data_IF_393883535438
#
_entry.id   IF_393883535438
#
_cell.length_a   1.000
_cell.length_b   1.000
_cell.length_c   1.000
_cell.angle_alpha   90.00
_cell.angle_beta   90.00
_cell.angle_gamma   90.00
#
_symmetry.space_group_name_H-M   'P 1'
#
loop_
_entity.id
_entity.type
_entity.pdbx_description
1 polymer ?
#
# COMPACT_ATOMS: atom_id res chain seq x y z
N UNK A 1 59.94 -23.93 3.74
CA UNK A 1 57.82 -23.92 3.68
C UNK A 1 57.38 -23.11 3.98
N UNK A 2 57.20 -22.58 3.52
CA UNK A 2 55.69 -21.15 3.46
C UNK A 2 54.07 -21.82 3.34
N UNK A 3 53.65 -22.48 3.96
CA UNK A 3 52.37 -23.27 3.59
C UNK A 3 51.48 -21.81 3.37
N UNK A 4 51.36 -21.43 1.96
CA UNK A 4 49.80 -20.90 1.31
C UNK A 4 48.82 -21.73 2.36
N UNK A 5 48.37 -20.31 3.14
CA UNK A 5 46.87 -20.70 3.62
C UNK A 5 46.11 -19.56 2.66
N UNK A 6 44.98 -20.87 1.43
CA UNK A 6 44.18 -20.65 1.00
C UNK A 6 42.75 -20.24 1.82
N UNK A 7 42.92 -18.55 1.69
CA UNK A 7 41.22 -18.05 2.08
C UNK A 7 40.33 -18.22 0.86
N UNK A 8 39.69 -19.08 1.34
CA UNK A 8 38.26 -19.43 0.92
C UNK A 8 36.95 -18.52 1.65
N UNK A 9 37.10 -17.41 1.14
CA UNK A 9 35.82 -16.64 1.15
C UNK A 9 34.89 -16.79 0.25
N UNK A 10 34.14 -17.85 0.26
CA UNK A 10 33.26 -18.50 -0.69
C UNK A 10 31.96 -17.69 -0.50
N UNK A 11 31.67 -16.42 -0.13
CA UNK A 11 30.23 -15.98 0.10
C UNK A 11 28.95 -17.05 -0.01
N UNK A 12 28.09 -16.95 1.28
CA UNK A 12 27.13 -17.25 1.39
C UNK A 12 25.73 -17.16 -0.14
N UNK A 13 25.32 -18.38 -0.54
CA UNK A 13 24.43 -18.20 -1.67
C UNK A 13 23.40 -17.26 -1.28
N UNK A 14 23.05 -16.41 -2.07
CA UNK A 14 21.91 -15.31 -1.58
C UNK A 14 20.50 -15.87 -1.29
N UNK A 15 19.50 -15.65 -0.43
CA UNK A 15 18.24 -16.18 -0.36
C UNK A 15 17.31 -15.36 -1.45
N UNK A 16 16.75 -15.97 -2.14
CA UNK A 16 15.61 -15.22 -2.63
C UNK A 16 14.26 -16.07 -2.37
N UNK A 17 13.66 -14.78 -2.33
CA UNK A 17 11.98 -14.75 -1.66
C UNK A 17 10.94 -14.71 -2.98
N UNK A 18 10.02 -15.25 -2.71
CA UNK A 18 8.47 -15.16 -3.56
C UNK A 18 7.23 -14.37 -2.94
N UNK A 19 6.74 -13.39 -3.21
CA UNK A 19 5.50 -12.88 -3.34
C UNK A 19 4.81 -12.69 -4.09
N UNK A 20 3.72 -13.74 -4.57
CA UNK A 20 2.65 -13.12 -5.36
C UNK A 20 1.45 -12.30 -4.56
N UNK A 21 0.27 -12.31 -5.58
CA UNK A 21 -0.55 -11.13 -5.86
C UNK A 21 -1.03 -10.28 -6.47
N UNK A 22 -2.15 -9.76 -6.26
CA UNK A 22 -2.82 -9.78 -7.03
C UNK A 22 -2.47 -7.76 -7.00
N UNK A 23 -2.27 -7.26 -5.29
CA UNK A 23 -2.00 -6.13 -5.64
C UNK A 23 -2.88 -4.81 -5.62
N UNK A 24 -4.15 -5.16 -5.83
CA UNK A 24 -5.35 -4.40 -6.14
C UNK A 24 -5.30 -2.85 -5.23
N UNK A 25 -5.52 -1.34 -5.67
CA UNK A 25 -5.40 -0.20 -4.26
C UNK A 25 -4.00 -0.37 -3.23
N UNK A 26 -2.58 -0.68 -4.49
CA UNK A 26 -1.91 -1.43 -3.16
C UNK A 26 -1.38 -0.04 -1.52
N UNK A 27 -1.66 -0.58 -0.66
CA UNK A 27 -1.63 0.31 0.17
C UNK A 27 -0.16 -0.47 1.04
N UNK A 28 0.05 0.64 1.98
CA UNK A 28 0.69 0.15 3.33
C UNK A 28 0.82 -1.03 3.91
N UNK A 29 -0.37 -1.62 4.32
CA UNK A 29 -0.50 -3.20 4.44
C UNK A 29 0.40 -4.39 3.63
N UNK A 30 0.61 -4.00 2.09
CA UNK A 30 0.79 -4.80 1.12
C UNK A 30 2.52 -4.59 1.39
N UNK A 31 2.66 -3.37 1.23
CA UNK A 31 3.93 -2.77 2.01
C UNK A 31 5.03 -3.18 3.08
N UNK A 32 4.19 -3.48 4.06
CA UNK A 32 4.68 -4.11 5.10
C UNK A 32 4.88 -6.06 4.91
N UNK A 33 4.07 -6.50 4.19
CA UNK A 33 4.11 -7.82 3.79
C UNK A 33 5.18 -8.07 2.99
N UNK A 34 5.51 -7.23 1.77
CA UNK A 34 6.64 -6.86 1.07
C UNK A 34 8.13 -7.04 2.06
N UNK A 35 8.03 -6.11 2.81
CA UNK A 35 8.80 -5.93 3.63
C UNK A 35 9.40 -6.92 4.61
N UNK A 36 8.25 -7.55 5.61
CA UNK A 36 8.57 -9.17 6.06
C UNK A 36 9.09 -9.85 5.47
N UNK A 37 8.16 -10.14 4.03
CA UNK A 37 8.77 -11.02 2.86
C UNK A 37 10.97 -10.91 2.31
N UNK A 38 11.03 -9.79 2.87
CA UNK A 38 12.04 -8.88 2.01
C UNK A 38 13.48 -9.23 3.28
N UNK A 39 12.68 -9.22 4.45
CA UNK A 39 13.80 -9.47 5.59
C UNK A 39 14.12 -10.84 6.06
N UNK A 40 12.75 -11.57 5.47
CA UNK A 40 13.40 -13.32 5.70
C UNK A 40 14.24 -13.97 4.10
N UNK A 41 14.99 -13.30 3.45
CA UNK A 41 16.24 -13.44 2.76
C UNK A 41 16.74 -12.10 1.80
N UNK A 42 17.36 -12.12 1.03
CA UNK A 42 18.31 -11.22 0.49
C UNK A 42 17.77 -10.48 -1.02
N UNK A 43 17.30 -11.17 -1.47
CA UNK A 43 16.61 -10.59 -2.75
C UNK A 43 14.92 -10.72 -3.13
N UNK A 44 14.17 -10.46 -3.41
CA UNK A 44 12.63 -10.22 -2.75
C UNK A 44 11.91 -9.97 -4.65
N UNK A 45 11.77 -10.95 -5.10
CA UNK A 45 10.72 -11.66 -6.31
C UNK A 45 9.31 -11.36 -5.63
N UNK A 46 8.44 -10.04 -6.56
CA UNK A 46 7.16 -10.61 -6.60
C UNK A 46 6.42 -10.67 -7.84
N UNK A 47 5.66 -11.33 -7.71
CA UNK A 47 4.38 -12.26 -8.92
C UNK A 47 3.49 -10.97 -8.90
N UNK A 48 2.63 -10.55 -10.04
CA UNK A 48 1.67 -9.94 -10.10
C UNK A 48 0.47 -10.53 -11.04
N UNK A 49 -0.38 -10.84 -10.60
CA UNK A 49 -1.41 -11.61 -11.74
C UNK A 49 -1.80 -10.62 -12.63
N UNK A 50 -2.47 -10.72 -13.41
CA UNK A 50 -3.42 -10.29 -14.66
C UNK A 50 -4.08 -9.80 -13.79
N UNK A 51 -5.60 -8.77 -15.12
CA UNK A 51 -6.52 -8.74 -14.41
C UNK A 51 -7.55 -10.18 -14.99
N UNK A 52 -7.37 -10.48 -16.18
CA UNK A 52 -8.40 -12.01 -16.47
C UNK A 52 -7.85 -13.16 -15.29
N UNK A 53 -6.47 -13.60 -14.80
CA UNK A 53 -6.39 -13.93 -13.81
C UNK A 53 -7.21 -13.76 -12.16
N UNK A 54 -7.02 -12.50 -12.07
CA UNK A 54 -7.97 -12.30 -11.34
C UNK A 54 -9.08 -12.23 -11.08
N UNK A 55 -9.72 -12.04 -12.11
CA UNK A 55 -11.31 -12.40 -12.52
C UNK A 55 -11.80 -13.39 -12.25
N UNK A 56 -11.11 -14.31 -12.90
CA UNK A 56 -11.78 -16.06 -12.89
C UNK A 56 -11.72 -16.71 -11.45
N UNK A 57 -10.45 -15.64 -10.30
CA UNK A 57 -10.22 -16.53 -9.36
C UNK A 57 -11.18 -15.55 -7.97
N UNK A 58 -10.86 -14.67 -8.05
CA UNK A 58 -11.65 -13.26 -7.12
C UNK A 58 -12.88 -12.39 -7.70
N UNK A 59 -12.78 -12.22 -9.06
CA UNK A 59 -13.40 -10.79 -9.09
C UNK A 59 -12.81 -9.51 -9.48
N UNK A 60 -13.39 -9.03 -10.09
CA UNK A 60 -12.93 -7.57 -10.77
C UNK A 60 -11.88 -6.53 -10.11
N UNK A 61 -11.05 -6.17 -10.44
CA UNK A 61 -10.02 -5.26 -9.84
C UNK A 61 -10.35 -3.81 -9.94
N UNK A 62 -9.93 -2.47 -9.23
CA UNK A 62 -10.42 -1.55 -9.04
C UNK A 62 -9.12 -0.88 -10.21
N UNK A 63 -7.92 -1.54 -9.93
CA UNK A 63 -6.87 -0.78 -10.33
C UNK A 63 -6.18 -1.89 -11.29
N UNK A 64 -6.01 -1.45 -12.85
CA UNK A 64 -5.57 -2.03 -13.94
C UNK A 64 -4.45 -2.71 -13.89
N UNK A 65 -3.56 -4.10 -14.37
CA UNK A 65 -2.78 -4.64 -13.89
C UNK A 65 -1.46 -3.53 -14.25
N UNK A 66 -1.63 -3.18 -15.46
CA UNK A 66 -0.45 -2.18 -15.52
C UNK A 66 -0.06 -1.24 -14.50
N UNK A 67 -1.27 -0.42 -13.45
CA UNK A 67 -0.94 0.41 -12.44
C UNK A 67 -0.52 -0.39 -11.08
N UNK A 68 -1.24 -1.96 -11.12
CA UNK A 68 -0.67 -2.88 -10.60
C UNK A 68 0.64 -2.86 -10.30
N UNK A 69 1.00 -3.31 -11.52
CA UNK A 69 2.77 -3.57 -11.95
C UNK A 69 3.73 -2.23 -11.59
N UNK A 70 2.89 -1.42 -11.47
CA UNK A 70 3.89 -0.03 -11.48
C UNK A 70 3.85 0.59 -9.91
N UNK A 71 2.91 -0.12 -9.52
CA UNK A 71 3.05 0.24 -8.03
C UNK A 71 3.94 -0.37 -6.92
N UNK A 72 3.85 -1.88 -7.56
CA UNK A 72 4.59 -3.06 -6.78
C UNK A 72 5.84 -2.52 -7.18
N UNK A 73 6.30 -2.48 -8.49
CA UNK A 73 7.99 -1.99 -8.94
C UNK A 73 7.94 -0.65 -7.84
N UNK A 74 7.76 0.39 -7.67
CA UNK A 74 7.49 1.47 -6.97
C UNK A 74 7.95 1.12 -4.97
N UNK A 75 7.66 -0.12 -4.90
CA UNK A 75 8.00 -0.25 -3.30
C UNK A 75 9.12 -0.95 -3.32
N UNK A 76 9.94 -0.09 -1.76
CA UNK A 76 11.59 0.01 -2.16
C UNK A 76 12.11 -1.68 -1.50
N UNK A 77 10.76 -2.25 -0.95
CA UNK A 77 11.44 -4.04 -0.55
C UNK A 77 11.30 -4.80 -1.51
N UNK A 78 10.70 -4.70 -2.81
CA UNK A 78 10.60 -5.37 -3.97
C UNK A 78 11.68 -5.11 -5.31
N UNK A 79 12.83 -6.22 -5.09
CA UNK A 79 13.98 -6.42 -6.09
C UNK A 79 13.64 -6.19 -7.32
N UNK A 80 12.80 -7.33 -7.82
CA UNK A 80 12.55 -7.63 -9.12
C UNK A 80 10.72 -7.66 -9.15
N UNK A 81 9.99 -7.59 -10.68
CA UNK A 81 8.51 -7.95 -10.45
C UNK A 81 8.57 -8.64 -11.82
N UNK A 82 7.43 -9.68 -11.48
CA UNK A 82 6.92 -10.54 -12.64
C UNK A 82 5.73 -10.28 -13.37
N UNK A 83 5.34 -10.00 -14.39
CA UNK A 83 4.23 -9.71 -14.51
C UNK A 83 3.61 -11.12 -14.96
N UNK A 84 2.47 -11.03 -15.34
CA UNK A 84 1.30 -12.34 -15.51
C UNK A 84 1.82 -13.39 -14.39
N UNK A 85 2.00 -12.79 -13.40
CA UNK A 85 2.67 -14.59 -12.58
C UNK A 85 0.94 -15.18 -12.32
N UNK A 86 1.00 -16.48 -12.49
CA UNK A 86 -0.19 -17.74 -12.09
C UNK A 86 -0.78 -17.02 -10.55
N UNK A 87 -2.24 -17.32 -10.43
CA UNK A 87 -2.49 -17.11 -9.15
C UNK A 87 -2.34 -18.12 -8.02
N UNK A 88 -1.98 -19.39 -8.66
CA UNK A 88 -1.61 -20.37 -7.82
C UNK A 88 0.09 -20.67 -7.97
N UNK A 89 0.82 -20.58 -7.09
CA UNK A 89 2.05 -20.73 -7.02
C UNK A 89 2.26 -22.48 -7.06
N UNK A 90 3.31 -22.61 -8.06
CA UNK A 90 4.00 -23.88 -8.46
C UNK A 90 5.03 -23.81 -8.41
N UNK A 91 5.78 -25.01 -8.01
CA UNK A 91 7.20 -25.58 -7.69
C UNK A 91 7.91 -24.73 -8.71
N UNK A 92 7.82 -25.30 -10.19
CA UNK A 92 8.11 -24.78 -11.22
C UNK A 92 8.52 -23.35 -11.78
N UNK A 93 7.27 -22.07 -10.89
CA UNK A 93 7.88 -20.91 -11.19
C UNK A 93 9.12 -20.61 -9.90
N UNK A 94 9.05 -21.44 -8.78
CA UNK A 94 9.49 -21.35 -7.55
C UNK A 94 11.32 -21.53 -8.05
N UNK A 95 11.61 -22.65 -9.11
CA UNK A 95 12.50 -23.48 -9.51
C UNK A 95 12.89 -22.45 -10.82
N UNK A 96 12.16 -22.20 -11.58
CA UNK A 96 12.57 -20.88 -12.79
C UNK A 96 13.27 -19.65 -12.73
N UNK A 97 12.66 -19.32 -11.47
CA UNK A 97 13.41 -17.66 -10.68
C UNK A 97 14.62 -18.48 -9.58
N UNK A 98 14.66 -19.57 -9.06
CA UNK A 98 15.22 -20.19 -8.06
C UNK A 98 15.03 -19.27 -6.70
N UNK A 99 14.15 -19.02 -6.57
CA UNK A 99 13.58 -19.13 -5.10
C UNK A 99 13.72 -20.04 -4.14
N UNK A 100 13.90 -19.45 -2.78
CA UNK A 100 14.42 -20.84 -2.22
C UNK A 100 12.95 -20.93 -1.11
N UNK A 101 12.12 -19.83 -0.80
CA UNK A 101 10.95 -20.19 -0.95
C UNK A 101 9.53 -19.01 -0.79
N UNK A 102 8.35 -19.06 -0.63
CA UNK A 102 7.45 -18.11 -1.09
C UNK A 102 7.08 -17.40 0.63
N UNK A 103 6.68 -16.29 0.57
CA UNK A 103 5.95 -15.62 1.83
C UNK A 103 4.79 -15.54 1.38
N UNK A 104 3.95 -15.97 1.99
CA UNK A 104 2.67 -15.07 2.15
C UNK A 104 1.56 -14.77 3.67
N UNK A 105 0.57 -14.24 3.24
CA UNK A 105 -0.12 -13.89 4.78
C UNK A 105 -0.58 -14.95 5.41
N UNK A 106 -0.96 -14.96 6.36
CA UNK A 106 -1.55 -16.11 7.72
C UNK A 106 -3.40 -16.37 7.68
N UNK A 107 -3.34 -15.89 6.15
CA UNK A 107 -5.22 -15.95 5.56
C UNK A 107 -5.13 -17.53 4.91
N UNK A 108 -6.35 -18.50 5.12
CA UNK A 108 -6.59 -19.21 4.40
C UNK A 108 -6.41 -18.65 3.02
N UNK A 109 -6.31 -19.39 1.61
CA UNK A 109 -5.77 -18.96 0.63
C UNK A 109 -6.37 -19.99 -0.37
N UNK A 110 -7.57 -19.91 -0.63
CA UNK A 110 -8.13 -21.17 -1.32
C UNK A 110 -8.52 -20.71 -2.95
N UNK A 111 -8.25 -21.05 -4.13
CA UNK A 111 -8.63 -21.17 -5.26
C UNK A 111 -9.76 -21.42 -5.94
N UNK A 112 -10.40 -20.78 -7.05
CA UNK A 112 -11.66 -21.26 -7.53
C UNK A 112 -12.64 -22.33 -6.66
N UNK A 113 -11.71 -23.42 -7.22
CA UNK A 113 -12.11 -25.08 -6.94
C UNK A 113 -12.25 -25.12 -5.15
N UNK A 114 -11.88 -24.42 -4.56
CA UNK A 114 -11.39 -24.79 -2.95
C UNK A 114 -10.23 -25.42 -2.52
N UNK A 115 -9.10 -25.94 -3.40
CA UNK A 115 -8.21 -25.81 -3.12
C UNK A 115 -7.15 -25.32 -2.29
N UNK A 116 -6.32 -25.55 -1.43
CA UNK A 116 -4.84 -24.36 -1.21
C UNK A 116 -4.03 -24.04 -2.10
N UNK A 117 -3.71 -22.49 -2.50
CA UNK A 117 -3.00 -22.45 -3.46
C UNK A 117 -1.31 -22.44 -3.08
N UNK A 118 -1.67 -22.96 -2.10
CA UNK A 118 0.60 -22.93 -1.64
C UNK A 118 0.51 -24.64 -1.22
N UNK A 119 -0.17 -25.63 -1.28
CA UNK A 119 -0.47 -26.82 -0.83
C UNK A 119 0.91 -27.58 -1.18
N UNK A 120 1.09 -27.66 -2.25
CA UNK A 120 2.27 -28.39 -2.89
C UNK A 120 3.43 -27.86 -2.71
N UNK A 121 3.77 -26.44 -2.16
CA UNK A 121 5.08 -25.30 -1.54
C UNK A 121 5.23 -25.53 -0.60
N UNK A 122 3.82 -25.92 0.26
CA UNK A 122 4.05 -26.51 1.85
C UNK A 122 4.75 -27.60 2.05
N UNK A 123 3.94 -28.53 1.14
CA UNK A 123 4.19 -30.22 1.05
C UNK A 123 6.03 -30.00 1.27
N UNK A 124 6.38 -29.13 -0.11
CA UNK A 124 8.16 -28.91 -0.46
C UNK A 124 8.94 -28.55 0.72
N UNK A 125 8.08 -27.73 1.64
CA UNK A 125 9.06 -27.24 3.12
C UNK A 125 9.49 -25.71 1.93
N UNK A 126 8.45 -24.66 1.09
CA UNK A 126 9.16 -23.88 0.63
C UNK A 126 8.26 -22.74 0.70
N UNK A 127 7.26 -22.76 1.94
CA UNK A 127 6.47 -21.56 2.62
C UNK A 127 6.38 -21.30 4.01
N UNK A 128 6.34 -19.86 3.79
CA UNK A 128 6.89 -19.40 5.31
C UNK A 128 5.63 -18.11 5.28
N UNK A 129 5.03 -18.07 6.44
CA UNK A 129 3.91 -16.97 6.84
C UNK A 129 4.96 -15.90 7.17
N UNK A 130 4.12 -14.06 7.06
CA UNK A 130 4.14 -13.47 7.47
C UNK A 130 2.94 -12.39 8.11
N UNK A 131 2.72 -11.65 9.09
CA UNK A 131 1.94 -11.29 9.80
C UNK A 131 1.15 -10.57 9.11
N UNK A 132 -0.33 -10.61 9.12
CA UNK A 132 -1.32 -9.74 8.55
C UNK A 132 -1.15 -8.02 9.31
N UNK A 133 -1.13 -7.22 8.40
CA UNK A 133 -1.39 -5.81 8.94
C UNK A 133 -2.62 -5.50 9.67
N UNK A 134 -2.30 -5.01 10.60
CA UNK A 134 -3.96 -5.10 11.20
C UNK A 134 -4.38 -3.26 10.82
N UNK A 135 -5.58 -2.93 10.75
CA UNK A 135 -6.11 -1.94 10.34
C UNK A 135 -6.29 -1.29 9.22
N UNK A 136 -6.19 -2.23 8.27
CA UNK A 136 -6.33 -1.69 7.05
C UNK A 136 -6.06 -3.38 5.38
N UNK A 137 -7.32 -2.92 4.65
CA UNK A 137 -7.82 -4.04 3.61
C UNK A 137 -8.17 -3.31 2.58
N UNK A 138 -8.00 -3.31 1.53
CA UNK A 138 -8.79 -2.93 0.15
C UNK A 138 -10.62 -3.08 0.30
N UNK A 139 -10.92 -4.26 1.41
CA UNK A 139 -12.14 -4.20 1.87
C UNK A 139 -12.52 -2.74 2.57
N UNK A 140 -11.68 -2.48 3.11
CA UNK A 140 -12.14 -1.21 4.22
C UNK A 140 -11.68 -0.13 3.66
N UNK A 141 -10.96 -0.22 2.78
CA UNK A 141 -10.61 1.58 1.72
C UNK A 141 -11.70 1.22 1.31
N UNK A 142 -12.39 0.55 0.02
CA UNK A 142 -13.64 0.56 -0.65
C UNK A 142 -14.77 0.88 0.07
N UNK A 143 -14.94 0.17 1.30
CA UNK A 143 -15.75 0.38 2.40
C UNK A 143 -15.57 2.36 2.70
N UNK A 144 -14.54 2.50 3.29
CA UNK A 144 -14.50 4.19 3.65
C UNK A 144 -15.06 4.69 2.28
N UNK A 145 -15.00 4.94 1.53
CA UNK A 145 -14.97 5.30 0.08
C UNK A 145 -16.58 4.96 -0.46
N UNK A 146 -16.92 4.06 -0.20
CA UNK A 146 -18.28 3.95 -0.36
C UNK A 146 -19.75 4.03 0.57
N UNK A 147 -18.98 4.42 1.65
CA UNK A 147 -19.64 5.02 3.33
C UNK A 147 -19.91 6.34 2.83
N UNK A 148 -18.45 7.11 2.38
CA UNK A 148 -18.65 8.51 2.57
C UNK A 148 -18.78 9.25 4.21
N UNK A 149 -18.62 8.74 4.26
CA UNK A 149 -19.09 9.16 6.31
C UNK A 149 -17.53 9.55 6.72
N UNK A 150 -17.37 10.58 7.71
CA UNK A 150 -17.01 11.44 8.12
C UNK A 150 -16.17 10.45 9.88
N UNK A 151 -16.95 9.50 9.88
CA UNK A 151 -15.73 8.62 10.94
C UNK A 151 -14.70 8.27 11.02
N UNK A 152 -14.18 7.82 10.50
CA UNK A 152 -12.96 7.06 10.17
C UNK A 152 -11.67 8.26 10.72
N UNK A 153 -12.13 9.52 10.78
CA UNK A 153 -11.63 10.76 11.14
C UNK A 153 -12.14 10.90 12.93
N UNK A 154 -13.41 10.40 13.59
CA UNK A 154 -13.47 10.63 15.06
C UNK A 154 -13.87 9.95 15.37
N UNK A 155 -13.27 9.14 16.52
CA UNK A 155 -13.15 7.93 17.80
C UNK A 155 -14.65 8.65 18.48
N UNK A 156 -15.71 7.35 18.05
CA UNK A 156 -16.84 7.21 18.62
C UNK A 156 -17.92 7.84 17.98
N UNK A 157 -18.33 8.58 16.49
CA UNK A 157 -19.36 8.61 15.92
C UNK A 157 -19.94 7.44 15.68
N UNK A 158 -21.63 7.57 16.06
CA UNK A 158 -22.41 6.21 16.15
C UNK A 158 -23.18 6.53 14.58
N UNK A 159 -23.03 7.45 13.97
CA UNK A 159 -24.17 8.23 13.16
C UNK A 159 -23.69 7.75 11.55
N UNK A 160 -23.83 6.41 11.15
CA UNK A 160 -23.35 5.70 9.86
C UNK A 160 -24.66 6.66 8.74
N UNK A 161 -24.39 7.72 8.63
CA UNK A 161 -25.56 8.42 7.31
C UNK A 161 -24.69 8.25 5.95
N UNK A 162 -24.54 7.35 4.99
CA UNK A 162 -24.04 7.62 3.66
C UNK A 162 -24.92 8.86 3.16
N UNK A 163 -23.69 9.99 2.48
CA UNK A 163 -24.34 11.13 1.62
C UNK A 163 -24.74 10.49 0.34
N UNK A 164 -24.79 9.28 0.10
CA UNK A 164 -25.39 8.69 -1.18
C UNK A 164 -26.78 8.35 -1.55
N UNK A 165 -27.55 8.86 -2.24
CA UNK A 165 -29.45 8.48 -2.36
C UNK A 165 -28.61 6.92 -3.14
N UNK A 166 -29.46 5.55 -2.51
CA UNK A 166 -29.55 4.40 -2.76
C UNK A 166 -28.37 3.39 -3.20
N UNK A 167 -28.00 3.54 -1.23
CA UNK A 167 -26.66 3.09 -0.73
C UNK A 167 -27.93 2.47 0.19
N UNK A 168 -27.54 1.04 0.47
CA UNK A 168 -28.40 0.15 1.14
C UNK A 168 -27.46 0.56 2.77
N UNK A 169 -27.39 0.87 3.42
CA UNK A 169 -27.04 1.09 4.87
C UNK A 169 -26.30 -0.63 5.41
N UNK A 170 -26.99 -1.57 5.05
CA UNK A 170 -26.58 -2.87 6.18
C UNK A 170 -25.43 -3.84 5.44
N UNK A 171 -25.85 -3.36 3.39
CA UNK A 171 -24.60 -4.16 2.51
C UNK A 171 -23.48 -3.04 2.83
N UNK A 172 -23.10 -1.89 3.32
CA UNK A 172 -21.83 -1.11 3.41
C UNK A 172 -21.11 -1.38 4.78
N UNK A 173 -21.63 -1.38 5.88
CA UNK A 173 -21.68 -1.92 7.04
C UNK A 173 -21.06 -2.80 7.32
N UNK A 174 -21.10 -4.19 6.21
CA UNK A 174 -20.59 -5.26 5.97
C UNK A 174 -19.17 -5.15 5.42
N UNK A 175 -18.91 -4.02 4.87
CA UNK A 175 -17.19 -3.44 4.02
C UNK A 175 -16.46 -2.87 5.41
N UNK A 176 -17.05 -2.43 6.47
CA UNK A 176 -16.67 -2.26 7.89
C UNK A 176 -16.31 -3.25 9.22
N UNK A 177 -16.60 -4.78 8.40
CA UNK A 177 -16.46 -5.68 9.52
C UNK A 177 -15.38 -6.54 8.77
N UNK A 178 -14.05 -6.25 7.78
CA UNK A 178 -13.08 -6.59 7.25
C UNK A 178 -12.79 -8.14 7.58
N UNK A 179 -11.83 -8.60 7.95
CA UNK A 179 -11.61 -10.04 7.99
C UNK A 179 -11.62 -10.36 9.71
N UNK A 180 -12.57 -9.19 10.31
CA UNK A 180 -12.69 -10.34 11.50
C UNK A 180 -13.71 -11.17 11.41
N UNK A 181 -13.84 -11.72 12.87
CA UNK A 181 -15.16 -12.94 12.86
C UNK A 181 -15.72 -12.35 13.33
N UNK A 182 -17.19 -12.76 12.83
CA UNK A 182 -18.77 -12.45 13.09
C UNK A 182 -19.01 -12.62 14.25
N UNK A 183 -19.38 -11.11 14.46
CA UNK A 183 -19.49 -10.79 15.97
C UNK A 183 -19.33 -9.21 16.67
N UNK A 184 -17.87 -8.71 15.94
CA UNK A 184 -17.18 -7.50 16.37
C UNK A 184 -18.08 -6.72 15.83
N UNK A 185 -18.70 -5.69 16.36
CA UNK A 185 -19.14 -4.62 16.13
C UNK A 185 -18.51 -3.64 15.12
N UNK A 186 -18.99 -2.67 14.03
CA UNK A 186 -19.06 -2.10 13.08
C UNK A 186 -17.82 -0.79 13.05
N UNK A 187 -16.55 -1.37 13.96
CA UNK A 187 -15.80 -0.49 14.33
C UNK A 187 -14.78 -0.56 12.68
N UNK A 188 -14.67 1.05 12.16
CA UNK A 188 -13.53 1.22 11.14
C UNK A 188 -12.03 0.59 12.22
N UNK A 189 -11.09 -0.10 11.39
CA UNK A 189 -9.88 -0.70 12.66
C UNK A 189 -9.38 0.51 12.55
N UNK A 190 -9.31 1.38 13.08
CA UNK A 190 -8.45 2.40 13.01
C UNK A 190 -6.71 2.34 13.40
N UNK A 191 -5.72 2.25 12.25
CA UNK A 191 -4.85 2.05 12.84
C UNK A 191 -4.05 2.62 13.58
N UNK A 192 -3.04 1.99 14.39
CA UNK A 192 -2.32 2.25 15.65
C UNK A 192 -0.93 2.58 14.81
N UNK A 193 -0.76 3.98 14.95
CA UNK A 193 0.81 3.93 14.48
C UNK A 193 1.48 4.37 15.45
N UNK A 194 2.90 3.56 15.69
CA UNK A 194 3.85 3.26 17.06
C UNK A 194 5.12 4.10 15.82
N UNK A 195 5.93 4.49 16.94
CA UNK A 195 7.38 5.00 16.58
C UNK A 195 7.95 3.34 16.00
N UNK A 196 8.00 2.13 16.27
CA UNK A 196 8.57 1.17 15.56
C UNK A 196 7.85 0.95 14.22
N UNK A 197 7.07 1.07 13.58
CA UNK A 197 6.48 0.76 12.49
C UNK A 197 7.06 2.36 11.48
N UNK A 198 7.00 3.31 11.95
CA UNK A 198 7.83 4.52 11.22
C UNK A 198 8.93 4.14 11.03
N UNK A 199 9.39 3.83 11.72
CA UNK A 199 11.24 3.21 11.57
C UNK A 199 11.40 1.98 10.72
N UNK A 200 10.85 0.63 11.08
CA UNK A 200 10.38 -0.13 9.90
C UNK A 200 10.39 0.75 8.41
N UNK A 201 10.03 1.49 8.50
CA UNK A 201 8.87 2.08 6.99
C UNK A 201 10.12 2.88 6.70
N UNK A 202 10.95 3.96 7.10
CA UNK A 202 12.03 4.92 7.15
C UNK A 202 13.20 4.33 6.75
N UNK A 203 13.54 4.56 5.32
CA UNK A 203 15.38 4.54 5.17
C UNK A 203 16.13 4.37 6.27
N UNK A 204 16.33 5.59 7.07
CA UNK A 204 17.02 6.23 7.94
C UNK A 204 18.19 7.10 7.44
N UNK A 205 18.09 7.52 5.91
CA UNK A 205 19.09 7.95 5.11
C UNK A 205 19.30 9.61 5.75
N UNK A 206 20.37 9.99 5.97
CA UNK A 206 20.34 11.54 6.26
C UNK A 206 20.92 12.09 4.27
N UNK A 207 20.50 13.93 4.10
CA UNK A 207 21.43 13.69 2.68
C UNK A 207 22.97 13.60 2.83
N UNK A 208 24.20 13.48 2.25
CA UNK A 208 25.21 13.68 2.65
C UNK A 208 26.11 15.05 2.07
N UNK A 209 26.79 15.57 2.00
CA UNK A 209 27.40 17.06 1.60
C UNK A 209 27.22 16.87 0.51
N UNK A 210 26.64 18.02 -0.01
CA UNK A 210 26.85 18.41 -1.47
C UNK A 210 25.61 17.35 -2.13
N UNK A 211 24.65 16.78 -1.94
CA UNK A 211 23.40 15.90 -2.06
C UNK A 211 22.01 17.37 -2.14
N UNK A 212 21.70 17.29 -3.64
CA UNK A 212 20.66 18.06 -3.99
C UNK A 212 19.43 17.57 -3.34
N UNK A 213 18.97 18.51 -2.19
CA UNK A 213 17.35 18.22 -1.72
C UNK A 213 16.22 18.39 -2.10
N UNK A 214 15.52 17.56 -2.78
CA UNK A 214 14.38 18.32 -3.75
C UNK A 214 13.43 17.72 -2.80
N UNK A 215 12.37 19.32 -2.30
CA UNK A 215 10.98 19.25 -1.74
C UNK A 215 9.81 18.46 -2.54
N UNK A 216 8.94 17.98 -2.33
CA UNK A 216 7.60 17.78 -3.01
C UNK A 216 6.47 18.11 -1.81
N UNK A 217 5.63 18.47 -2.04
CA UNK A 217 4.26 18.33 -1.26
C UNK A 217 3.07 18.07 -1.29
N UNK A 218 2.08 17.02 -0.31
CA UNK A 218 0.49 17.47 -1.15
C UNK A 218 -0.03 16.46 -0.01
N UNK A 219 -1.24 16.09 -0.19
CA UNK A 219 -1.96 15.19 0.35
C UNK A 219 -1.29 13.80 0.46
N UNK A 220 -1.37 12.90 -0.96
CA UNK A 220 -0.92 12.01 -1.27
C UNK A 220 -1.55 10.76 -0.90
N UNK A 221 -3.19 11.41 -0.83
CA UNK A 221 -4.55 10.29 -0.31
C UNK A 221 -4.55 8.98 -1.14
N UNK A 222 -4.90 7.94 -0.73
CA UNK A 222 -4.96 6.71 -1.69
C UNK A 222 -3.37 6.60 -2.49
N UNK A 223 -2.34 6.95 -1.83
CA UNK A 223 -0.79 6.49 -2.42
C UNK A 223 -1.17 5.75 -3.64
N UNK A 224 -0.74 6.16 -4.56
CA UNK A 224 -1.35 5.58 -6.18
C UNK A 224 0.05 5.67 -7.22
N UNK A 225 -0.15 5.21 -8.60
CA UNK A 225 0.42 5.50 -9.66
C UNK A 225 0.61 6.63 -10.04
N UNK A 226 -0.29 7.53 -9.99
CA UNK A 226 0.18 8.90 -10.18
C UNK A 226 1.12 9.58 -9.22
N UNK A 227 0.92 9.67 -8.05
CA UNK A 227 2.19 10.05 -7.21
C UNK A 227 3.37 9.17 -7.51
N UNK A 228 3.67 8.12 -7.73
CA UNK A 228 4.79 7.50 -7.70
C UNK A 228 5.28 8.08 -9.08
N UNK A 229 5.27 8.30 -10.10
CA UNK A 229 5.19 8.68 -11.64
C UNK A 229 5.78 10.42 -11.38
N UNK A 230 4.91 10.84 -10.07
CA UNK A 230 5.37 12.23 -9.75
C UNK A 230 7.00 12.32 -8.99
N UNK A 231 6.85 11.63 -8.27
CA UNK A 231 8.05 11.32 -7.07
C UNK A 231 9.48 10.98 -8.27
N UNK A 232 9.16 10.02 -8.80
CA UNK A 232 10.31 9.32 -9.84
C UNK A 232 10.98 11.05 -10.99
N UNK A 233 10.08 11.34 -11.30
CA UNK A 233 10.18 13.01 -11.87
C UNK A 233 10.97 14.11 -10.85
N UNK A 234 10.39 14.26 -9.71
CA UNK A 234 10.89 15.03 -8.61
C UNK A 234 12.24 14.84 -8.16
N UNK A 235 12.45 13.43 -8.31
CA UNK A 235 13.59 12.52 -7.86
C UNK A 235 14.54 13.15 -8.97
N UNK A 236 14.47 13.02 -10.09
CA UNK A 236 15.64 13.30 -11.53
C UNK A 236 16.21 14.90 -11.50
N UNK A 237 15.70 15.50 -10.34
CA UNK A 237 15.92 16.64 -9.87
C UNK A 237 17.25 17.09 -8.63
N UNK A 238 17.44 16.09 -7.87
CA UNK A 238 18.05 16.06 -6.94
C UNK A 238 18.78 14.60 -6.31
N UNK A 239 19.22 14.46 -5.24
CA UNK A 239 20.00 13.26 -4.84
C UNK A 239 19.06 12.53 -3.59
N UNK A 240 18.01 13.87 -3.22
CA UNK A 240 17.48 13.34 -1.99
C UNK A 240 15.97 13.63 -1.83
N UNK A 241 15.01 13.11 -2.04
CA UNK A 241 13.70 13.02 -1.88
C UNK A 241 13.19 13.21 -0.83
N UNK A 242 12.71 15.00 -0.21
CA UNK A 242 12.19 15.26 1.06
C UNK A 242 10.23 15.32 0.61
N UNK A 243 9.55 14.27 1.23
CA UNK A 243 8.37 14.98 0.95
C UNK A 243 7.36 15.18 2.26
N UNK A 244 7.07 16.35 1.92
CA UNK A 244 5.96 17.03 3.09
C UNK A 244 4.41 16.69 2.84
N UNK A 245 3.82 15.68 3.89
CA UNK A 245 2.74 14.93 3.77
C UNK A 245 1.69 16.04 4.80
N UNK A 246 0.77 17.06 4.43
CA UNK A 246 -0.50 17.48 5.49
C UNK A 246 -1.04 16.86 6.03
N UNK A 247 -1.88 17.33 7.17
CA UNK A 247 -2.34 16.70 8.47
C UNK A 247 -3.95 16.81 7.16
N UNK A 248 -4.52 16.26 8.14
CA UNK A 248 -5.67 15.93 7.93
C UNK A 248 -7.22 16.87 7.48
N UNK A 249 -6.67 17.75 8.55
CA UNK A 249 -7.63 19.06 8.89
C UNK A 249 -6.74 20.24 7.34
N UNK A 250 -5.96 19.67 7.37
CA UNK A 250 -5.43 21.05 6.20
C UNK A 250 -6.02 20.43 4.67
N UNK A 251 -5.64 19.44 4.45
CA UNK A 251 -6.21 18.21 3.19
C UNK A 251 -7.78 18.20 3.50
N UNK A 252 -8.38 18.55 4.35
CA UNK A 252 -10.21 18.53 4.46
C UNK A 252 -10.58 19.65 4.08
N UNK A 253 -9.52 21.02 4.49
CA UNK A 253 -10.03 22.56 4.76
C UNK A 253 -9.82 23.02 3.02
N UNK A 254 -9.21 22.31 2.00
CA UNK A 254 -8.72 22.37 0.92
C UNK A 254 -9.86 21.70 -0.08
N UNK A 255 -9.57 20.37 0.60
CA UNK A 255 -10.34 19.11 -0.70
C UNK A 255 -11.55 19.16 -0.41
N UNK A 256 -12.34 19.52 0.74
CA UNK A 256 -13.73 19.16 1.55
C UNK A 256 -14.36 18.16 1.58
N UNK A 257 -15.53 17.81 2.26
CA UNK A 257 -16.17 16.18 1.35
C UNK A 257 -15.49 15.16 3.15
N UNK A 258 -15.02 14.26 2.47
CA UNK A 258 -14.80 13.21 3.56
C UNK A 258 -12.96 12.80 3.29
N UNK A 259 -12.53 13.68 3.03
CA UNK A 259 -10.90 13.33 2.06
C UNK A 259 -10.16 14.36 3.39
N UNK A 260 -9.26 13.31 3.83
CA UNK A 260 -8.10 12.47 2.93
C UNK A 260 -9.22 10.68 3.21
N UNK A 261 -9.31 9.95 3.07
CA UNK A 261 -9.94 8.86 2.87
C UNK A 261 -8.72 7.75 3.50
N UNK A 262 -7.37 8.24 3.30
CA UNK A 262 -6.52 7.68 4.62
C UNK A 262 -5.73 8.69 5.71
N UNK A 263 -5.91 8.53 6.99
CA UNK A 263 -5.51 9.62 7.80
C UNK A 263 -4.16 9.67 7.24
N UNK A 264 -3.29 10.65 8.17
CA UNK A 264 -1.82 11.10 8.23
C UNK A 264 -0.92 10.17 8.22
N UNK A 265 -1.46 9.34 9.50
CA UNK A 265 -0.50 8.09 9.73
C UNK A 265 -0.45 7.49 8.16
N UNK A 266 -1.44 6.75 7.80
CA UNK A 266 -1.69 5.72 7.21
C UNK A 266 -1.09 6.22 5.61
N UNK A 267 -1.44 7.93 5.28
CA UNK A 267 -0.89 8.35 3.88
C UNK A 267 0.90 8.57 4.17
N UNK A 268 1.93 8.61 5.66
CA UNK A 268 3.53 8.71 5.79
C UNK A 268 3.25 7.49 5.24
N UNK A 269 2.86 6.06 5.73
CA UNK A 269 3.40 4.80 5.27
C UNK A 269 3.33 4.40 3.66
N UNK A 270 2.25 4.98 3.34
CA UNK A 270 2.05 5.05 1.88
C UNK A 270 3.40 5.58 1.02
N UNK A 271 3.80 6.61 1.25
CA UNK A 271 4.77 7.32 1.00
C UNK A 271 6.03 6.75 1.28
N UNK A 272 6.49 6.37 2.07
CA UNK A 272 7.57 5.91 2.95
C UNK A 272 7.64 4.74 2.14
N UNK A 273 7.08 3.69 1.82
CA UNK A 273 7.14 2.44 0.96
C UNK A 273 7.62 2.78 -0.21
N UNK A 274 7.87 4.08 -0.85
CA UNK A 274 8.10 4.61 -2.04
C UNK A 274 9.77 4.42 -1.97
N UNK A 275 10.51 3.83 -3.39
CA UNK A 275 11.89 4.00 -3.68
C UNK A 275 12.52 5.14 -3.90
N UNK A 276 11.50 6.05 -4.22
CA UNK A 276 11.88 7.72 -4.59
C UNK A 276 12.09 8.58 -3.73
N UNK A 277 11.67 7.89 -2.28
CA UNK A 277 11.28 8.88 -1.24
C UNK A 277 12.69 8.21 -0.30
N UNK A 278 13.35 9.77 0.25
CA UNK A 278 13.99 9.30 0.99
C UNK A 278 13.43 9.50 2.83
N UNK A 279 13.03 10.95 2.68
CA UNK A 279 12.27 10.94 3.97
C UNK A 279 11.04 11.94 3.98
N UNK A 280 10.27 12.13 5.12
CA UNK A 280 8.82 12.99 4.85
C UNK A 280 8.71 13.69 6.32
N UNK A 281 8.17 14.88 6.08
CA UNK A 281 7.63 15.74 6.77
C UNK A 281 6.10 15.31 7.20
N UNK A 282 6.05 14.87 8.59
CA UNK A 282 4.39 14.75 8.39
C UNK A 282 4.05 15.61 9.15
N UNK A 283 3.04 15.97 9.00
CA UNK A 283 2.34 17.37 9.17
C UNK A 283 2.40 18.40 9.08
N UNK A 284 2.86 18.48 7.49
CA UNK A 284 3.86 19.78 6.71
C UNK A 284 2.35 20.58 6.46
N UNK A 285 2.90 22.04 6.53
CA UNK A 285 2.14 23.28 6.42
C UNK A 285 1.85 23.13 4.45
N UNK A 286 0.11 24.04 4.71
CA UNK A 286 -0.10 23.64 3.28
C UNK A 286 0.94 24.69 2.24
N UNK A 287 1.02 26.12 2.56
CA UNK A 287 2.18 26.95 2.63
C UNK A 287 3.75 26.44 2.59
N UNK A 288 4.19 26.55 1.59
CA UNK A 288 5.80 26.36 1.65
C UNK A 288 6.52 27.54 2.46
N UNK A 289 6.91 27.22 3.98
CA UNK A 289 7.18 28.22 4.50
C UNK A 289 8.86 28.14 4.97
N UNK A 290 9.10 29.33 5.32
CA UNK A 290 10.98 29.48 5.14
C UNK A 290 11.50 27.95 6.61
N UNK A 291 10.80 27.54 7.61
CA UNK A 291 10.81 27.00 8.37
C UNK A 291 11.25 25.25 7.48
N UNK A 292 10.26 25.09 6.53
CA UNK A 292 10.33 23.74 5.49
C UNK A 292 11.90 23.84 4.82
N UNK A 293 12.07 25.13 4.51
CA UNK A 293 13.01 25.24 3.41
C UNK A 293 14.45 25.31 4.16
N UNK A 294 14.59 25.37 5.73
CA UNK A 294 15.85 25.84 5.94
C UNK A 294 16.34 25.19 7.47
N UNK A 295 14.99 24.91 8.56
CA UNK A 295 15.31 24.22 9.26
C UNK A 295 15.36 22.92 9.54
N UNK A 296 14.60 21.83 8.49
CA UNK A 296 14.34 20.35 8.43
C UNK A 296 15.67 20.21 7.69
N UNK A 297 15.98 20.84 6.46
CA UNK A 297 16.98 20.21 5.36
C UNK A 297 16.99 21.45 4.73
N UNK A 298 18.54 22.15 4.53
CA UNK A 298 18.32 22.78 3.59
C UNK A 298 17.85 22.44 1.72
N UNK A 299 16.85 22.88 2.09
CA UNK A 299 15.91 22.74 0.31
C UNK A 299 16.53 23.38 -0.53
N UNK A 300 16.97 23.20 -1.54
CA UNK A 300 17.61 23.24 -2.94
C UNK A 300 16.61 23.34 -4.10
N UNK A 301 15.65 22.85 -4.29
CA UNK A 301 15.02 22.98 -5.34
C UNK A 301 13.56 22.51 -4.58
N UNK A 302 12.07 23.16 -4.70
CA UNK A 302 10.36 22.86 -4.74
C UNK A 302 9.96 22.44 -6.19
N UNK A 303 9.22 20.93 -5.85
CA UNK A 303 8.95 20.80 -7.03
C UNK A 303 7.45 20.46 -6.87
N UNK A 304 6.54 20.78 -8.29
CA UNK A 304 5.26 20.34 -7.95
C UNK A 304 4.41 20.27 -9.38
N UNK A 305 3.32 19.29 -9.34
CA UNK A 305 3.24 19.02 -10.76
C UNK A 305 2.14 20.05 -11.59
N UNK A 306 2.32 20.29 -12.86
CA UNK A 306 1.43 21.01 -13.50
C UNK A 306 0.16 20.68 -13.06
N UNK A 307 -0.67 21.41 -12.42
CA UNK A 307 -2.00 21.10 -12.26
C UNK A 307 -2.49 23.11 -11.75
N UNK A 308 -4.19 22.98 -11.69
CA UNK A 308 -4.44 24.41 -10.72
C UNK A 308 -4.20 24.00 -9.03
N UNK A 309 -3.54 24.70 -8.82
CA UNK A 309 -2.78 24.87 -7.25
C UNK A 309 -4.48 25.71 -6.57
N UNK A 310 -5.11 24.94 -5.68
CA UNK A 310 -5.82 26.09 -4.46
C UNK A 310 -5.24 26.94 -3.85
N UNK A 311 -5.41 28.06 -3.91
CA UNK A 311 -4.81 29.13 -2.93
C UNK A 311 -4.84 28.67 -1.45
N UNK A 312 -4.20 28.93 -0.67
CA UNK A 312 -4.32 28.72 0.71
C UNK A 312 -5.82 29.50 1.49
N UNK A 313 -6.01 29.10 2.46
CA UNK A 313 -6.78 29.99 3.36
C UNK A 313 -6.85 30.94 3.33
N UNK A 314 -6.00 31.66 3.37
CA UNK A 314 -5.98 33.48 3.73
C UNK A 314 -6.13 33.74 2.05
N UNK A 315 -5.80 33.36 1.37
CA UNK A 315 -5.72 33.46 -0.37
C UNK A 315 -4.45 33.66 -1.11
N UNK A 316 -3.11 33.49 -0.52
CA UNK A 316 -1.89 33.11 -0.68
C UNK A 316 -1.57 32.51 -1.85
N UNK A 317 -0.83 31.93 -2.58
CA UNK A 317 0.37 31.45 -3.54
C UNK A 317 0.61 30.28 -2.54
N UNK A 318 0.63 29.06 -2.25
CA UNK A 318 1.15 28.17 -1.46
C UNK A 318 3.08 28.20 -1.66
N UNK A 319 2.96 28.54 -3.12
CA UNK A 319 4.26 28.52 -3.54
C UNK A 319 5.45 29.61 -3.84
N UNK A 320 4.27 30.49 -2.85
CA UNK A 320 5.19 32.34 -3.29
C UNK A 320 6.28 32.27 -2.95
N UNK A 321 6.59 31.89 -1.54
CA UNK A 321 8.22 32.07 -1.34
C UNK A 321 9.67 31.14 -2.43
N UNK A 322 8.91 29.85 -2.55
CA UNK A 322 9.99 29.17 -3.51
C UNK A 322 9.96 29.88 -5.23
N UNK A 323 9.06 30.75 -5.01
CA UNK A 323 8.85 31.15 -6.83
C UNK A 323 10.06 32.26 -7.05
N UNK A 324 9.87 33.13 -5.13
CA UNK A 324 10.26 34.12 -5.10
C UNK A 324 12.17 34.17 -5.21
N UNK A 325 12.50 33.03 -4.43
CA UNK A 325 13.69 32.66 -4.08
C UNK A 325 14.13 31.59 -5.71
N UNK A 326 13.58 31.80 -6.75
CA UNK A 326 14.02 31.20 -8.12
C UNK A 326 13.81 29.46 -8.09
N UNK A 327 13.67 28.70 -6.75
CA UNK A 327 13.97 27.42 -6.54
C UNK A 327 12.66 26.88 -6.55
N UNK A 328 11.69 27.34 -7.18
CA UNK A 328 10.13 26.59 -7.91
C UNK A 328 10.48 25.65 -8.94
N UNK A 329 9.98 24.53 -8.90
CA UNK A 329 10.25 24.06 -10.50
C UNK A 329 8.61 23.11 -10.72
N UNK A 330 8.44 23.28 -12.03
CA UNK A 330 6.72 22.70 -12.56
C UNK A 330 7.69 21.21 -13.20
N UNK A 331 6.72 20.00 -12.88
CA UNK A 331 6.95 19.08 -13.62
C UNK A 331 5.71 18.52 -14.09
N UNK A 332 5.87 17.94 -15.46
CA UNK A 332 4.71 16.97 -16.15
C UNK A 332 4.17 15.92 -15.36
N UNK A 333 2.77 15.98 -15.39
CA UNK A 333 2.34 14.67 -14.53
C UNK A 333 2.02 13.79 -15.61
N UNK A 334 2.64 12.40 -15.85
CA UNK A 334 2.42 11.59 -16.81
C UNK A 334 1.24 10.69 -16.71
N UNK A 335 0.48 11.06 -15.70
CA UNK A 335 -0.82 10.02 -15.24
C UNK A 335 -1.94 10.89 -14.66
N UNK A 336 -2.14 12.09 -15.66
CA UNK A 336 -3.23 13.01 -15.29
C UNK A 336 -4.28 12.19 -14.92
N UNK A 337 -4.79 11.03 -15.28
CA UNK A 337 -5.43 10.39 -15.86
C UNK A 337 -6.41 9.71 -14.42
N UNK A 338 -5.10 9.82 -13.62
CA UNK A 338 -5.15 8.73 -12.01
C UNK A 338 -4.84 9.62 -11.16
N UNK A 339 -6.04 10.34 -10.60
CA UNK A 339 -6.15 10.34 -9.13
C UNK A 339 -6.89 10.11 -7.83
N UNK A 340 -7.43 10.44 -7.02
CA UNK A 340 -7.98 9.92 -5.62
C UNK A 340 -9.26 10.31 -6.40
N UNK A 341 -9.48 10.43 -7.05
CA UNK A 341 -11.16 11.14 -7.25
C UNK A 341 -11.68 10.64 -8.50
N UNK A 342 -10.62 9.95 -9.42
CA UNK A 342 -11.33 8.95 -10.19
C UNK A 342 -10.88 7.88 -10.47
N UNK A 343 -10.43 7.30 -8.70
CA UNK A 343 -10.11 5.95 -8.13
C UNK A 343 -11.38 5.88 -7.60
N UNK A 344 -12.07 6.83 -6.75
CA UNK A 344 -13.42 6.55 -6.06
C UNK A 344 -14.53 6.37 -7.44
N UNK A 345 -14.33 7.54 -8.19
CA UNK A 345 -15.16 7.10 -9.34
C UNK A 345 -15.49 5.85 -9.61
N UNK A 346 -14.24 5.12 -10.07
CA UNK A 346 -14.14 3.78 -10.94
C UNK A 346 -14.65 3.24 -10.03
N UNK A 347 -14.88 3.26 -8.28
CA UNK A 347 -15.49 2.50 -7.55
C UNK A 347 -16.71 2.64 -7.54
N UNK A 348 -17.20 3.49 -7.69
CA UNK A 348 -18.81 4.24 -7.47
C UNK A 348 -19.47 3.28 -8.62
N UNK A 349 -18.94 3.68 -9.69
CA UNK A 349 -19.80 3.48 -10.91
C UNK A 349 -19.84 1.92 -10.87
N UNK A 350 -18.49 0.82 -10.45
CA UNK A 350 -18.72 -0.68 -10.53
C UNK A 350 -19.24 -1.16 -8.65
N UNK A 351 -19.47 -0.23 -8.58
CA UNK A 351 -20.05 -0.53 -6.81
C UNK A 351 -21.13 -1.97 -6.64
N UNK A 352 -21.60 -2.19 -7.60
CA UNK A 352 -22.42 -3.47 -7.60
C UNK A 352 -21.83 -4.59 -7.87
N UNK A 353 -20.92 -4.46 -8.80
CA UNK A 353 -20.05 -5.93 -8.68
C UNK A 353 -19.16 -6.25 -7.31
N UNK A 354 -18.41 -4.59 -6.91
CA UNK A 354 -17.64 -5.06 -5.44
C UNK A 354 -18.84 -5.20 -4.09
N UNK A 355 -19.82 -4.97 -4.32
CA UNK A 355 -21.04 -5.48 -3.23
C UNK A 355 -21.39 -7.27 -3.46
N UNK A 356 -21.59 -7.42 -4.39
CA UNK A 356 -21.23 -8.79 -4.87
C UNK A 356 -20.43 -9.40 -4.88
N UNK A 357 -19.16 -9.29 -4.66
CA UNK A 357 -17.36 -10.23 -4.67
C UNK A 357 -17.60 -9.55 -3.14
N UNK A 358 -18.00 -9.12 -2.48
CA UNK A 358 -17.95 -9.06 -0.91
C UNK A 358 -18.88 -10.11 -0.34
N UNK A 359 -20.22 -10.03 -0.77
CA UNK A 359 -20.99 -11.21 -1.01
C UNK A 359 -20.66 -12.59 -1.15
N UNK A 360 -19.40 -12.46 -1.83
CA UNK A 360 -19.09 -13.91 -2.13
C UNK A 360 -17.94 -14.29 -1.36
N UNK A 361 -17.19 -13.39 -0.93
CA UNK A 361 -16.15 -13.44 -0.22
C UNK A 361 -16.50 -13.63 1.26
N UNK A 362 -17.43 -13.41 1.63
CA UNK A 362 -18.39 -13.43 2.86
C UNK A 362 -18.93 -15.19 3.27
N UNK A 363 -19.15 -15.58 2.39
CA UNK A 363 -19.54 -16.90 1.97
C UNK A 363 -18.77 -17.83 2.17
N UNK A 364 -17.53 -17.72 1.24
CA UNK A 364 -16.75 -19.01 1.35
C UNK A 364 -15.37 -18.28 2.73
N UNK A 365 -15.54 -16.98 3.68
CA UNK A 365 -14.64 -17.09 4.70
C UNK A 365 -15.64 -18.36 5.33
N UNK A 366 -16.85 -18.46 5.51
CA UNK A 366 -17.83 -19.01 6.56
C UNK A 366 -18.00 -20.55 5.94
N UNK A 367 -17.43 -20.90 4.36
CA UNK A 367 -17.26 -22.56 4.56
C UNK A 367 -15.67 -23.11 4.84
N UNK A 368 -14.58 -21.89 4.47
CA UNK A 368 -13.35 -22.07 5.43
C UNK A 368 -13.56 -21.76 6.71
N UNK A 369 -14.12 -21.45 7.37
CA UNK A 369 -14.02 -21.60 9.04
C UNK A 369 -14.83 -23.27 9.35
N UNK A 370 -15.75 -23.44 9.02
CA UNK A 370 -16.61 -24.49 8.80
C UNK A 370 -15.98 -25.86 8.57
N UNK A 371 -14.55 -25.61 7.53
CA UNK A 371 -13.95 -26.85 6.84
C UNK A 371 -13.03 -26.78 8.37
N UNK A 372 -12.34 -25.83 8.48
CA UNK A 372 -11.47 -26.03 9.90
C UNK A 372 -11.83 -26.18 10.75
N UNK A 373 -12.73 -26.09 11.40
CA UNK A 373 -13.88 -26.50 12.28
C UNK A 373 -13.86 -28.48 12.55
N UNK A 374 -14.59 -28.69 11.25
CA UNK A 374 -14.54 -30.12 10.87
C UNK A 374 -13.03 -30.76 10.83
N UNK A 375 -12.47 -30.12 10.39
CA UNK A 375 -11.03 -30.63 10.12
C UNK A 375 -10.47 -30.90 11.55
N UNK A 376 -10.22 -29.53 12.47
CA UNK A 376 -10.48 -30.09 14.36
C UNK A 376 -10.42 -31.33 14.93
N UNK A 377 -12.22 -30.69 14.81
CA UNK A 377 -12.91 -31.92 15.42
C UNK A 377 -12.22 -33.66 14.69
N UNK A 378 -12.04 -33.86 13.83
CA UNK A 378 -11.90 -35.22 12.93
C UNK A 378 -10.33 -35.40 14.02
N UNK A 379 -9.26 -34.03 13.89
CA UNK A 379 -8.25 -34.72 14.19
C UNK A 379 -8.10 -34.89 15.89
N UNK A 380 -9.20 -34.08 16.52
CA UNK A 380 -9.27 -34.40 18.09
C UNK A 380 -10.20 -35.96 18.67
N UNK A 381 -10.84 -36.48 17.38
CA UNK A 381 -11.62 -37.72 17.40
C UNK A 381 -9.76 -39.29 17.28
N UNK A 382 -9.13 -38.65 16.46
CA UNK A 382 -7.66 -39.56 15.70
C UNK A 382 -7.06 -39.32 17.31
N UNK A 383 -7.09 -38.71 17.93
CA UNK A 383 -6.32 -38.28 19.11
C UNK A 383 -6.62 -39.07 20.56
N UNK A 384 -8.24 -39.34 20.33
CA UNK A 384 -8.59 -40.32 21.86
C UNK A 384 -8.47 -41.96 20.90
#
# INVERSE_FOLDING_TARGET
MAEETTNSSAGRKPIRVWVDGCFDMMHFGHANALRQARAMGDYLIVGVHSDEEVEKNKGPCVMKEDERYAAVAACKWADEIVKNAPYVTTLEILDKYNIDFVVHGDDITTAADGTDCYQLVKDAGRYKECKRTVGISTTELVGRMLLLTRDHHIRGSRTVKSPIQGVDETAVANFSLGSMPAGALTGIAHYLSTSKKIIQFSSGREPKPGDKVVYVDGAFDMFHTGHIEFFKKARELGDYLLVGVHDDQTVNAVKGGNFPVMNLQERVLGVLQCRYVDEVIIGAPYSVTKDVLEDVYHVDVVVHGASDQPLDIDGRDPYELPKELGIYREVDHPRLDLTTTTIIERIIENRHVYIERQARKAKKALAEAEAEQREKEVKAALHL
#
